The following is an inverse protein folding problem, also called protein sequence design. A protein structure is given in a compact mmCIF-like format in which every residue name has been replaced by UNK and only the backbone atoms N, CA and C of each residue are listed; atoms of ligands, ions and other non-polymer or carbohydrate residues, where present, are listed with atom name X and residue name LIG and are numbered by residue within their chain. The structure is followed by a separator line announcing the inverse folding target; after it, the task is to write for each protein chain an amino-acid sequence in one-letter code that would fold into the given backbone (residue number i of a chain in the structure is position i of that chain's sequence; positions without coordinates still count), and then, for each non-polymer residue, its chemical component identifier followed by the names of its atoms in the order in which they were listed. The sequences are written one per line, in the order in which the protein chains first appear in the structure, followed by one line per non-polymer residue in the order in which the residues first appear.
data_IF_033363714688
#
_entry.id   IF_033363714688
#
_cell.length_a   1.000
_cell.length_b   1.000
_cell.length_c   1.000
_cell.angle_alpha   90.00
_cell.angle_beta   90.00
_cell.angle_gamma   90.00
#
_symmetry.space_group_name_H-M   'P 1'
#
loop_
_entity.id
_entity.type
_entity.pdbx_description
1 polymer ?
#
# COMPACT_ATOMS: atom_id res chain seq x y z
N UNK A 1 -2.80 11.04 -7.26
CA UNK A 1 -2.03 10.49 -6.25
C UNK A 1 -2.27 8.99 -6.37
N UNK A 2 -1.92 8.25 -5.44
CA UNK A 2 -1.51 6.63 -5.50
C UNK A 2 -1.06 6.95 -3.99
N UNK A 3 -2.15 5.46 -3.92
CA UNK A 3 -1.70 5.00 -2.31
C UNK A 3 -1.58 3.20 -2.51
N UNK A 4 0.15 3.09 -1.96
CA UNK A 4 0.58 1.92 -1.97
C UNK A 4 0.33 1.07 -1.04
N UNK A 5 -0.05 -0.68 -1.38
CA UNK A 5 -0.43 -1.09 -0.29
C UNK A 5 0.89 -1.89 -0.41
N UNK A 6 0.77 -2.69 1.03
CA UNK A 6 2.30 -2.97 1.88
C UNK A 6 2.78 -3.76 0.63
N UNK A 7 1.87 -4.61 0.04
CA UNK A 7 2.74 -5.80 -0.67
C UNK A 7 3.88 -5.01 -1.88
N UNK A 8 3.65 -3.89 -1.94
CA UNK A 8 4.36 -3.37 -3.18
C UNK A 8 5.48 -2.62 -2.25
N UNK A 9 5.43 -2.42 -1.12
CA UNK A 9 6.30 -1.55 -0.44
C UNK A 9 7.56 -2.63 -0.55
N UNK A 10 7.14 -4.03 0.20
CA UNK A 10 7.32 -5.25 0.67
C UNK A 10 8.24 -5.65 -0.72
N UNK A 11 7.76 -5.98 -1.64
CA UNK A 11 8.49 -6.51 -3.00
C UNK A 11 9.63 -5.56 -3.04
N UNK A 12 9.77 -4.25 -3.32
CA UNK A 12 10.79 -2.90 -3.50
C UNK A 12 11.46 -2.75 -2.89
N UNK A 13 11.34 -3.80 -1.47
CA UNK A 13 12.77 -3.50 -0.71
C UNK A 13 13.45 -5.14 -0.77
N UNK A 14 12.75 -5.89 -0.67
CA UNK A 14 13.23 -7.58 -0.76
C UNK A 14 13.43 -7.84 -2.38
N UNK A 15 15.14 -8.17 -1.90
CA UNK A 15 15.71 -8.67 -3.28
C UNK A 15 15.92 -9.61 -3.38
N UNK A 16 14.91 -10.92 -2.89
CA UNK A 16 14.80 -12.38 -2.94
C UNK A 16 13.20 -12.70 -3.74
N UNK A 17 12.70 -11.46 -3.85
CA UNK A 17 11.37 -11.43 -4.35
C UNK A 17 11.43 -11.44 -6.10
N UNK A 18 10.62 -12.50 -6.77
CA UNK A 18 11.14 -12.41 -7.95
C UNK A 18 9.92 -10.51 -8.35
N UNK A 19 9.34 -10.35 -7.51
CA UNK A 19 8.68 -8.78 -8.46
C UNK A 19 9.46 -7.83 -8.09
N UNK A 20 10.70 -8.20 -7.25
CA UNK A 20 11.93 -7.06 -6.46
C UNK A 20 11.74 -5.93 -8.06
N UNK A 21 12.44 -6.13 -8.90
CA UNK A 21 12.73 -5.51 -9.99
C UNK A 21 11.70 -4.15 -10.22
N UNK A 22 11.46 -5.06 -10.81
CA UNK A 22 9.34 -4.48 -10.87
C UNK A 22 8.65 -3.63 -10.35
N UNK A 23 8.67 -3.83 -8.83
CA UNK A 23 8.40 -2.99 -7.74
C UNK A 23 9.02 -1.83 -7.61
N UNK A 24 9.99 -2.35 -7.41
CA UNK A 24 11.51 -1.49 -7.05
C UNK A 24 11.40 -0.20 -8.50
N UNK A 25 11.40 -0.36 -9.40
CA UNK A 25 11.40 0.59 -10.21
C UNK A 25 9.63 1.25 -10.70
N UNK A 26 8.71 0.74 -10.08
CA UNK A 26 7.29 1.42 -10.02
C UNK A 26 7.60 2.14 -8.87
N UNK A 27 8.12 1.60 -8.19
CA UNK A 27 8.07 2.89 -7.05
C UNK A 27 9.39 3.94 -6.92
N UNK A 28 10.44 3.54 -7.48
CA UNK A 28 11.42 4.66 -8.17
C UNK A 28 10.68 6.20 -9.28
N UNK A 29 9.89 5.07 -9.86
CA UNK A 29 9.52 5.96 -11.11
C UNK A 29 8.19 6.72 -10.68
N UNK A 30 7.59 6.40 -8.84
CA UNK A 30 6.58 6.53 -8.94
C UNK A 30 7.14 8.53 -7.88
N UNK A 31 8.27 8.07 -7.55
CA UNK A 31 8.78 9.11 -6.40
C UNK A 31 9.09 10.42 -7.71
N UNK A 32 9.89 9.55 -8.64
CA UNK A 32 10.57 10.81 -9.64
C UNK A 32 9.29 11.76 -10.62
N UNK A 33 8.10 10.65 -10.61
CA UNK A 33 7.33 11.11 -11.73
C UNK A 33 6.42 12.63 -11.31
N UNK A 34 6.41 13.25 -10.38
CA UNK A 34 5.25 14.27 -10.03
C UNK A 34 3.99 14.13 -9.20
N UNK A 35 3.87 12.52 -9.34
CA UNK A 35 2.76 12.38 -8.63
C UNK A 35 2.68 12.17 -7.09
N UNK A 36 1.67 12.47 -6.19
CA UNK A 36 1.47 12.43 -4.79
C UNK A 36 1.40 10.76 -4.33
N UNK A 37 1.92 10.69 -3.40
CA UNK A 37 2.51 9.25 -2.94
C UNK A 37 1.63 9.69 -1.29
N UNK A 38 0.74 8.74 -1.27
CA UNK A 38 -0.13 8.75 0.07
C UNK A 38 0.12 7.46 0.78
N UNK A 39 0.49 7.58 2.28
CA UNK A 39 0.84 6.71 2.89
C UNK A 39 0.21 6.02 4.20
N UNK A 40 -0.86 4.74 4.15
CA UNK A 40 -1.05 4.77 5.48
C UNK A 40 -0.39 4.22 6.69
N UNK A 41 -0.66 4.22 7.66
CA UNK A 41 0.01 4.20 8.86
C UNK A 41 -0.24 2.39 9.03
N UNK A 42 -1.68 1.90 8.75
CA UNK A 42 -1.89 0.42 8.55
C UNK A 42 -0.83 -0.33 7.48
N UNK A 43 -0.40 0.66 6.28
CA UNK A 43 0.46 0.10 5.41
C UNK A 43 1.76 -0.14 5.82
N UNK A 44 2.52 1.17 6.81
CA UNK A 44 3.66 1.16 7.29
C UNK A 44 3.50 0.18 8.18
N UNK A 45 2.98 0.04 9.24
CA UNK A 45 2.83 -0.86 10.40
C UNK A 45 2.92 -2.66 9.98
N UNK A 46 2.17 -2.60 8.58
CA UNK A 46 1.98 -4.17 7.82
C UNK A 46 3.60 -4.42 7.31
N UNK A 47 4.32 -3.15 6.28
CA UNK A 47 5.34 -3.14 6.21
C UNK A 47 6.73 -3.86 7.41
N UNK A 48 6.53 -3.42 8.26
CA UNK A 48 7.70 -3.25 9.48
C UNK A 48 7.18 -4.76 9.93
N UNK A 49 5.97 -4.75 10.26
CA UNK A 49 6.06 -6.26 10.84
C UNK A 49 6.13 -7.39 10.14
N UNK A 50 6.08 -7.52 8.73
CA UNK A 50 6.44 -8.68 7.61
C UNK A 50 7.65 -8.93 7.59
N UNK A 51 8.38 -7.49 7.50
CA UNK A 51 9.98 -7.59 6.81
C UNK A 51 10.81 -7.91 7.91
N UNK A 52 10.26 -7.58 9.12
CA UNK A 52 11.22 -8.35 10.79
C UNK A 52 10.43 -9.60 11.04
N UNK A 53 9.49 -10.09 10.62
CA UNK A 53 9.43 -11.52 11.02
C UNK A 53 9.64 -12.85 10.31
N UNK A 54 10.76 -13.29 11.27
CA UNK A 54 11.44 -14.32 11.13
C UNK A 54 10.68 -15.62 10.89
N UNK A 55 9.55 -15.61 10.41
CA UNK A 55 8.57 -16.84 10.43
C UNK A 55 7.90 -16.33 8.60
N UNK A 56 8.56 -15.37 8.20
CA UNK A 56 7.69 -14.88 7.29
C UNK A 56 8.99 -14.87 6.07
N UNK A 57 10.02 -14.22 6.61
CA UNK A 57 11.29 -14.19 5.95
C UNK A 57 12.69 -15.05 6.66
N UNK A 58 13.08 -15.71 5.54
CA UNK A 58 14.53 -16.48 5.67
C UNK A 58 15.51 -15.27 6.35
N UNK A 59 15.49 -14.23 5.87
CA UNK A 59 15.67 -13.28 6.44
C UNK A 59 15.59 -12.20 6.77
N UNK A 60 15.10 -12.01 8.23
CA UNK A 60 14.56 -11.01 8.45
C UNK A 60 15.58 -9.96 8.87
N UNK A 61 14.99 -8.53 8.66
CA UNK A 61 15.48 -7.47 8.76
C UNK A 61 15.73 -6.47 10.16
N UNK A 62 16.26 -6.25 10.09
CA UNK A 62 16.08 -5.28 12.06
C UNK A 62 15.13 -4.30 11.82
N UNK A 63 14.90 -4.17 12.73
CA UNK A 63 13.72 -3.30 12.80
C UNK A 63 14.44 -1.40 12.86
N UNK A 64 15.64 -1.17 13.13
CA UNK A 64 16.17 -0.41 12.90
C UNK A 64 16.27 0.38 11.21
N UNK A 65 16.98 -0.85 10.73
CA UNK A 65 16.97 -0.83 9.18
C UNK A 65 15.24 -0.35 8.11
N UNK A 66 15.09 -1.40 8.98
CA UNK A 66 13.26 -0.77 8.61
C UNK A 66 12.62 0.13 8.53
N UNK A 67 12.85 0.91 9.62
CA UNK A 67 12.64 2.19 9.87
C UNK A 67 13.57 3.53 9.43
N UNK A 68 15.11 2.89 8.93
CA UNK A 68 15.66 3.86 8.01
C UNK A 68 14.85 4.13 6.80
N UNK A 69 14.56 2.82 6.34
CA UNK A 69 13.24 2.92 5.01
C UNK A 69 12.44 3.56 5.07
N UNK A 70 11.35 3.29 6.24
CA UNK A 70 9.96 4.50 6.36
C UNK A 70 10.64 5.98 6.28
N UNK A 71 11.40 6.19 7.11
CA UNK A 71 12.17 7.39 7.58
C UNK A 71 12.16 8.11 5.83
N UNK A 72 13.22 7.27 5.15
CA UNK A 72 13.38 7.80 3.47
C UNK A 72 12.05 8.11 3.14
N UNK A 73 10.81 7.21 3.06
CA UNK A 73 9.31 7.35 1.84
C UNK A 73 9.42 8.70 2.85
N UNK A 74 8.85 9.13 4.36
CA UNK A 74 8.06 9.94 4.75
C UNK A 74 8.89 11.55 4.73
N UNK A 75 10.07 11.48 4.46
CA UNK A 75 11.27 12.65 4.17
C UNK A 75 11.18 13.36 2.82
N UNK A 76 10.43 12.56 1.94
CA UNK A 76 10.44 12.46 0.65
C UNK A 76 9.26 13.59 0.29
N UNK A 77 9.82 14.77 -0.48
CA UNK A 77 8.78 15.73 -0.91
C UNK A 77 7.14 15.54 -1.29
N UNK A 78 7.22 14.37 -2.10
CA UNK A 78 5.94 13.60 -2.44
C UNK A 78 5.44 12.83 -1.98
N UNK A 79 5.32 12.26 -0.69
CA UNK A 79 5.02 11.49 0.32
C UNK A 79 4.17 12.35 1.33
N UNK A 80 3.11 11.82 1.35
CA UNK A 80 2.17 12.04 2.67
C UNK A 80 1.57 11.29 3.68
N UNK A 81 1.00 11.66 4.34
CA UNK A 81 0.24 10.47 5.77
C UNK A 81 -0.99 10.82 5.45
N UNK A 82 -1.81 9.82 4.64
CA UNK A 82 -3.36 9.37 4.37
C UNK A 82 -3.81 9.14 6.11
N UNK A 83 -4.31 10.37 6.59
CA UNK A 83 -5.51 10.23 7.55
C UNK A 83 -6.78 10.05 7.56
N UNK A 84 -7.67 9.32 8.15
CA UNK A 84 -8.80 8.84 8.37
C UNK A 84 -9.75 10.66 8.41
N UNK A 85 -10.97 11.18 7.65
CA UNK A 85 -11.53 12.13 7.41
C UNK A 85 -12.76 12.12 7.91
N UNK A 86 -13.56 13.01 8.30
CA UNK A 86 -14.88 12.97 8.59
C UNK A 86 -15.58 12.52 8.24
N UNK A 87 -16.01 11.45 7.13
CA UNK A 87 -16.17 10.62 6.07
C UNK A 87 -15.73 9.31 6.47
N UNK A 88 -14.68 9.07 6.74
CA UNK A 88 -14.25 7.79 6.65
C UNK A 88 -14.89 6.90 7.05
N UNK A 89 -15.81 6.69 8.56
CA UNK A 89 -16.60 6.14 8.91
C UNK A 89 -17.56 5.66 7.98
N UNK A 90 -18.51 6.71 7.78
CA UNK A 90 -19.75 6.36 6.30
C UNK A 90 -18.76 5.87 5.08
N UNK A 91 -17.61 5.76 4.78
CA UNK A 91 -17.66 5.12 3.75
C UNK A 91 -16.73 4.05 3.91
N UNK A 92 -16.02 3.70 5.17
CA UNK A 92 -15.67 2.38 5.72
C UNK A 92 -16.71 1.73 6.04
N UNK A 93 -18.17 1.79 6.47
CA UNK A 93 -19.19 1.25 6.56
C UNK A 93 -19.79 0.70 5.21
N UNK A 94 -19.90 1.33 4.19
CA UNK A 94 -20.69 1.01 3.25
C UNK A 94 -19.54 0.05 2.31
N UNK A 95 -18.23 0.57 2.72
CA UNK A 95 -17.37 -1.06 1.55
C UNK A 95 -17.13 -2.15 2.45
N UNK A 96 -17.40 -2.51 3.64
CA UNK A 96 -17.62 -3.38 4.42
C UNK A 96 -18.26 -4.41 4.41
N UNK A 97 -20.04 -3.49 4.02
CA UNK A 97 -21.37 -4.20 3.66
C UNK A 97 -21.25 -4.84 2.57
N UNK A 98 -20.85 -4.32 1.14
CA UNK A 98 -20.78 -4.23 0.11
C UNK A 98 -20.06 -5.13 -0.42
N UNK A 99 -18.85 -5.33 0.44
CA UNK A 99 -17.77 -6.32 -0.10
C UNK A 99 -18.18 -8.02 0.95
N UNK A 100 -18.70 -7.43 1.74
CA UNK A 100 -19.29 -8.68 3.33
C UNK A 100 -17.73 -8.86 3.92
N UNK A 101 -16.79 -8.10 4.14
CA UNK A 101 -15.88 -8.28 4.29
C UNK A 101 -15.35 -8.76 5.70
N UNK A 102 -14.85 -9.65 6.01
CA UNK A 102 -14.30 -10.05 7.16
C UNK A 102 -12.74 -11.03 6.93
N UNK A 103 -11.92 -10.91 7.93
CA UNK A 103 -10.79 -11.11 7.82
C UNK A 103 -9.66 -9.82 7.50
N UNK A 104 -8.66 -10.38 7.05
CA UNK A 104 -8.00 -9.37 6.15
C UNK A 104 -8.67 -8.07 5.14
N UNK A 105 -9.73 -8.70 4.69
CA UNK A 105 -10.18 -7.65 4.03
C UNK A 105 -11.15 -6.50 4.44
N UNK A 106 -11.18 -6.76 6.19
CA UNK A 106 -11.58 -5.43 6.30
C UNK A 106 -10.54 -4.40 6.65
N UNK A 107 -9.32 -4.86 6.65
CA UNK A 107 -8.27 -3.72 6.77
C UNK A 107 -8.02 -3.16 5.57
N UNK A 108 -8.11 -4.11 4.43
CA UNK A 108 -8.22 -3.75 2.88
C UNK A 108 -8.79 -2.27 2.61
N UNK A 109 -10.45 -2.81 3.41
CA UNK A 109 -11.48 -2.09 3.03
C UNK A 109 -10.81 -0.73 3.76
N UNK A 110 -10.46 -0.42 4.83
CA UNK A 110 -9.80 0.64 5.79
C UNK A 110 -8.97 1.08 4.73
N UNK A 111 -8.07 0.75 3.57
CA UNK A 111 -6.94 1.41 3.01
C UNK A 111 -7.97 1.80 1.74
N UNK A 112 -8.83 0.97 1.36
CA UNK A 112 -9.65 1.62 0.10
C UNK A 112 -10.64 3.18 0.61
N UNK A 113 -11.00 3.14 1.70
CA UNK A 113 -11.78 4.20 2.13
C UNK A 113 -11.18 5.65 2.54
N UNK A 114 -9.86 5.03 2.90
CA UNK A 114 -8.93 6.28 2.61
C UNK A 114 -8.56 6.46 1.58
N UNK A 115 -8.20 6.11 0.23
CA UNK A 115 -7.81 5.71 -1.04
C UNK A 115 -9.34 6.58 -2.08
N UNK A 116 -10.64 6.27 -1.23
CA UNK A 116 -11.63 7.56 -1.53
C UNK A 116 -11.69 8.71 -1.25
N UNK A 117 -11.42 8.75 -0.14
CA UNK A 117 -11.44 10.04 0.74
C UNK A 117 -10.37 10.85 0.40
N UNK A 118 -9.25 10.59 0.08
CA UNK A 118 -8.55 11.22 -0.66
C UNK A 118 -8.10 11.57 -1.64
N UNK A 119 -9.25 10.70 -2.57
CA UNK A 119 -9.59 10.62 -4.16
C UNK A 119 -7.96 10.31 -4.93
N UNK A 120 -7.60 9.59 -4.22
CA UNK A 120 -6.45 8.40 -4.62
C UNK A 120 -7.06 6.92 -5.49
N UNK A 121 -5.51 6.38 -6.33
CA UNK A 121 -5.63 5.39 -6.22
C UNK A 121 -4.51 4.38 -5.39
N UNK A 122 -5.40 3.08 -4.95
CA UNK A 122 -4.76 2.03 -4.49
C UNK A 122 -3.82 1.31 -5.50
N UNK A 123 -2.71 0.99 -5.04
CA UNK A 123 -1.89 0.36 -5.93
C UNK A 123 -1.98 -1.35 -5.42
N UNK A 124 -1.87 -2.06 -5.77
CA UNK A 124 -1.49 -3.43 -5.13
C UNK A 124 -1.89 -4.52 -6.01
N UNK A 125 -0.90 -5.88 -5.90
CA UNK A 125 -1.15 -7.12 -6.71
C UNK A 125 -2.27 -7.48 -5.89
N UNK A 126 -2.95 -7.60 -4.94
CA UNK A 126 -4.46 -8.21 -4.59
C UNK A 126 -5.37 -8.04 -4.95
N UNK A 127 -6.15 -8.44 -5.55
CA UNK A 127 -7.27 -8.50 -6.67
C UNK A 127 -8.54 -8.34 -5.68
N UNK A 128 -8.51 -8.50 -4.64
CA UNK A 128 -9.27 -8.53 -3.57
C UNK A 128 -9.93 -6.98 -3.52
N UNK A 129 -8.83 -5.83 -3.95
CA UNK A 129 -9.67 -4.67 -3.88
C UNK A 129 -10.82 -4.42 -4.90
N UNK A 130 -10.37 -5.07 -5.81
CA UNK A 130 -11.92 -4.98 -7.09
C UNK A 130 -13.27 -5.20 -6.45
N UNK A 131 -13.46 -5.74 -5.20
CA UNK A 131 -14.59 -6.41 -4.29
C UNK A 131 -15.12 -4.34 -3.86
N UNK A 132 -14.53 -3.50 -4.12
CA UNK A 132 -14.80 -2.16 -3.19
C UNK A 132 -15.52 -1.42 -4.03
N UNK A 133 -16.62 -0.84 -4.24
CA UNK A 133 -17.31 -0.54 -5.28
C UNK A 133 -16.76 1.44 -4.84
N UNK A 134 -16.65 2.12 -6.11
CA UNK A 134 -16.28 3.37 -6.50
C UNK A 134 -14.69 3.47 -6.22
N UNK A 135 -14.05 2.38 -5.90
CA UNK A 135 -12.58 2.59 -5.56
C UNK A 135 -11.81 2.08 -7.07
N UNK A 136 -10.62 3.32 -7.68
CA UNK A 136 -9.87 2.98 -8.42
C UNK A 136 -8.91 2.06 -7.64
N UNK A 137 -8.72 1.17 -8.83
CA UNK A 137 -7.44 0.52 -7.58
C UNK A 137 -6.65 0.01 -9.12
N UNK A 138 -5.47 -0.14 -9.34
CA UNK A 138 -4.49 -1.59 -10.15
C UNK A 138 -3.98 -2.03 -9.89
N UNK A 139 -3.13 -3.06 -10.21
CA UNK A 139 -2.24 -3.94 -10.00
C UNK A 139 -0.98 -2.86 -11.26
N UNK A 140 0.53 -2.50 -10.71
CA UNK A 140 0.92 -2.10 -11.05
C UNK A 140 2.41 -2.77 -11.86
N UNK A 141 2.01 -3.90 -11.68
CA UNK A 141 3.09 -4.73 -11.62
C UNK A 141 2.73 -5.93 -12.83
N UNK A 142 1.38 -5.71 -13.26
CA UNK A 142 0.41 -6.13 -14.38
C UNK A 142 1.17 -5.43 -15.52
N UNK A 143 2.10 -6.58 -16.59
CA UNK A 143 2.18 -5.69 -17.88
C UNK A 143 0.85 -5.58 -18.92
N UNK A 144 0.96 -4.38 -19.15
CA UNK A 144 -0.39 -3.73 -20.03
C UNK A 144 -0.16 -4.81 -21.03
N UNK A 145 -0.90 -5.61 -21.34
CA UNK A 145 -0.80 -6.32 -23.16
C UNK A 145 -0.81 -4.98 -23.97
N UNK A 146 -0.49 -4.80 -25.13
CA UNK A 146 -0.54 -3.63 -26.10
C UNK A 146 -2.06 -3.69 -26.31
#
# INVERSE_FOLDING_TARGET
MILPDANLLIYSTNRDSPEYRAAKRWLDASLAGGHGILLGWVVILAFLRITTNKRIFDRPLSIESEWSVVQGWLGHPLVSIAHPGPEHARILQQLLVAARATGDLITDAHLAALAIEHDAEVCSVDRDFARFPNLRWRNPLEQRLP
#
